data_IF_732857922642
#
_entry.id   IF_732857922642
#
_cell.length_a   1.000
_cell.length_b   1.000
_cell.length_c   1.000
_cell.angle_alpha   90.00
_cell.angle_beta   90.00
_cell.angle_gamma   90.00
#
_symmetry.space_group_name_H-M   'P 1'
#
loop_
_entity.id
_entity.type
_entity.pdbx_description
1 polymer ?
#
# COMPACT_ATOMS: atom_id res chain seq x y z
N UNK A 1 -11.58 -7.12 -15.31
CA UNK A 1 -12.90 -6.42 -15.08
C UNK A 1 -12.61 -4.88 -15.34
N UNK A 2 -14.13 -4.33 -15.69
CA UNK A 2 -14.10 -2.91 -16.47
C UNK A 2 -13.96 -1.87 -15.21
N UNK A 3 -12.90 -1.40 -14.47
CA UNK A 3 -13.24 -0.64 -12.92
C UNK A 3 -13.92 0.89 -13.48
N UNK A 4 -14.07 1.73 -14.30
CA UNK A 4 -14.97 2.41 -14.70
C UNK A 4 -16.87 2.31 -14.68
N UNK A 5 -16.75 1.05 -15.21
CA UNK A 5 -18.47 0.55 -14.82
C UNK A 5 -18.58 0.22 -13.84
N UNK A 6 -18.04 -0.27 -12.87
CA UNK A 6 -18.14 -0.23 -11.99
C UNK A 6 -18.30 0.71 -10.90
N UNK A 7 -17.20 1.39 -11.01
CA UNK A 7 -17.11 2.69 -10.16
C UNK A 7 -18.53 3.92 -10.75
N UNK A 8 -19.05 3.70 -12.20
CA UNK A 8 -20.56 4.25 -12.81
C UNK A 8 -21.82 3.06 -11.94
N UNK A 9 -22.08 1.89 -11.72
CA UNK A 9 -22.77 1.60 -10.65
C UNK A 9 -22.40 2.08 -9.48
N UNK A 10 -21.63 1.59 -8.49
CA UNK A 10 -21.57 2.03 -7.73
C UNK A 10 -20.75 3.21 -7.17
N UNK A 11 -21.19 4.63 -7.39
CA UNK A 11 -20.38 5.42 -6.93
C UNK A 11 -19.56 5.93 -5.73
N UNK A 12 -20.53 5.45 -4.57
CA UNK A 12 -19.57 5.62 -2.89
C UNK A 12 -18.15 4.48 -3.33
N UNK A 13 -17.87 3.87 -4.45
CA UNK A 13 -16.48 2.93 -3.82
C UNK A 13 -16.06 3.48 -3.68
N UNK A 14 -14.62 3.16 -3.26
CA UNK A 14 -12.80 3.80 -3.46
C UNK A 14 -11.96 2.53 -4.01
N UNK A 15 -11.11 3.22 -4.24
CA UNK A 15 -10.44 2.54 -5.19
C UNK A 15 -8.97 2.28 -4.31
N UNK A 16 -8.19 1.35 -4.01
CA UNK A 16 -7.32 1.17 -3.15
C UNK A 16 -6.02 0.44 -3.59
N UNK A 17 -4.97 0.15 -3.58
CA UNK A 17 -3.96 -0.53 -4.05
C UNK A 17 -4.09 -2.36 -2.70
N UNK A 18 -4.98 -2.10 -1.51
CA UNK A 18 -4.83 -3.23 -1.41
C UNK A 18 -6.21 -3.49 -0.48
N UNK A 19 -6.48 -4.64 -0.17
CA UNK A 19 -8.26 -4.97 0.30
C UNK A 19 -8.18 -4.54 1.69
N UNK A 20 -9.36 -4.44 1.89
CA UNK A 20 -10.18 -4.24 3.38
C UNK A 20 -10.11 -5.09 3.73
N UNK A 21 -10.23 -5.15 5.33
CA UNK A 21 -10.72 -5.58 6.57
C UNK A 21 -11.57 -5.26 7.22
N UNK A 22 -12.30 -3.87 6.90
CA UNK A 22 -13.43 -3.58 7.74
C UNK A 22 -14.93 -4.44 6.96
N UNK A 23 -15.29 -5.01 7.72
CA UNK A 23 -16.86 -5.38 7.46
C UNK A 23 -17.84 -5.20 7.03
N UNK A 24 -18.02 -3.65 6.78
CA UNK A 24 -18.80 -2.25 6.21
C UNK A 24 -18.50 -2.35 4.62
N UNK A 25 -17.17 -3.24 4.29
CA UNK A 25 -16.79 -2.84 3.03
C UNK A 25 -16.97 -4.62 2.08
N UNK A 26 -16.97 -4.48 1.13
CA UNK A 26 -16.85 -5.46 0.29
C UNK A 26 -15.56 -5.26 -0.68
N UNK A 27 -14.62 -5.88 -0.43
CA UNK A 27 -13.36 -5.66 -1.04
C UNK A 27 -13.21 -6.58 -2.54
N UNK A 28 -13.05 -6.04 -3.78
CA UNK A 28 -13.25 -6.81 -4.82
C UNK A 28 -11.47 -6.30 -5.67
N UNK A 29 -10.94 -7.68 -5.88
CA UNK A 29 -9.88 -7.43 -6.52
C UNK A 29 -9.77 -7.05 -8.07
N UNK A 30 -9.12 -6.16 -8.56
CA UNK A 30 -8.83 -5.91 -9.76
C UNK A 30 -7.37 -6.32 -10.53
N UNK A 31 -6.71 -5.79 -11.35
CA UNK A 31 -5.43 -5.99 -12.28
C UNK A 31 -4.53 -6.12 -11.00
N UNK A 32 -4.40 -4.23 -10.21
CA UNK A 32 -3.62 -3.74 -9.70
C UNK A 32 -4.22 -2.87 -8.56
N UNK A 33 -5.30 -3.04 -8.23
CA UNK A 33 -5.82 -2.32 -7.23
C UNK A 33 -7.46 -3.35 -6.24
N UNK A 34 -7.72 -2.67 -5.26
CA UNK A 34 -9.28 -3.16 -4.99
C UNK A 34 -10.33 -2.31 -4.95
N UNK A 35 -11.63 -2.63 -5.59
CA UNK A 35 -12.64 -1.76 -5.38
C UNK A 35 -13.31 -1.78 -4.00
N UNK A 36 -13.09 -1.20 -3.14
CA UNK A 36 -13.84 -1.36 -1.80
C UNK A 36 -15.66 -0.10 -1.84
N UNK A 37 -16.40 -1.73 -1.57
CA UNK A 37 -17.89 -1.21 -1.89
C UNK A 37 -18.56 -1.10 -0.51
N UNK A 38 -19.03 -0.13 -0.12
CA UNK A 38 -19.74 -0.18 0.80
C UNK A 38 -21.16 -1.44 0.70
N UNK A 39 -21.04 -2.26 1.92
CA UNK A 39 -22.15 -3.60 2.24
C UNK A 39 -23.14 -2.88 1.70
N UNK A 40 -23.59 -1.58 2.82
CA UNK A 40 -25.03 -1.24 2.83
C UNK A 40 -25.72 -1.19 1.93
N UNK A 41 -25.26 -1.15 0.52
CA UNK A 41 -26.30 -0.91 -0.52
C UNK A 41 -25.88 -2.54 -1.23
N UNK A 42 -25.30 -3.15 -0.92
CA UNK A 42 -25.26 -4.46 -1.82
C UNK A 42 -26.41 -5.10 -1.25
N UNK A 43 -27.08 -6.19 -2.13
CA UNK A 43 -27.83 -7.40 -1.58
C UNK A 43 -26.83 -8.58 -1.67
N UNK A 44 -27.54 -9.39 -0.81
CA UNK A 44 -27.47 -11.16 -0.97
C UNK A 44 -26.19 -11.33 -2.37
N UNK A 45 -27.36 -11.13 -3.78
CA UNK A 45 -27.19 -11.99 -4.42
C UNK A 45 -25.78 -11.22 -5.76
N UNK A 46 -25.90 -9.63 -5.56
CA UNK A 46 -24.93 -8.79 -6.03
C UNK A 46 -23.79 -9.50 -4.91
N UNK A 47 -23.55 -9.06 -3.65
CA UNK A 47 -22.27 -10.06 -2.91
C UNK A 47 -21.59 -11.04 -3.81
N UNK A 48 -22.21 -12.21 -4.09
CA UNK A 48 -22.10 -13.46 -4.55
C UNK A 48 -21.98 -13.38 -5.90
N UNK A 49 -22.36 -12.70 -6.74
CA UNK A 49 -22.10 -12.41 -8.18
C UNK A 49 -20.98 -11.79 -8.05
N UNK A 50 -20.51 -10.55 -7.65
CA UNK A 50 -19.06 -9.61 -7.17
C UNK A 50 -18.12 -10.80 -7.09
N UNK A 51 -17.97 -11.37 -5.83
CA UNK A 51 -17.27 -12.49 -5.85
C UNK A 51 -16.65 -13.81 -6.58
N UNK A 52 -17.90 -14.04 -7.60
CA UNK A 52 -17.51 -14.78 -8.32
C UNK A 52 -16.92 -14.37 -9.46
N UNK A 53 -17.20 -12.94 -9.93
CA UNK A 53 -16.48 -12.23 -10.90
C UNK A 53 -15.40 -11.54 -10.84
N UNK A 54 -14.31 -11.47 -9.66
CA UNK A 54 -13.61 -11.36 -9.25
C UNK A 54 -11.62 -12.42 -9.01
N UNK A 55 -11.02 -11.62 -9.26
CA UNK A 55 -9.83 -12.58 -9.78
C UNK A 55 -9.21 -12.67 -8.13
N UNK A 56 -9.39 -14.35 -8.34
CA UNK A 56 -9.36 -15.07 -6.79
C UNK A 56 -7.66 -14.40 -6.49
N UNK A 57 -7.38 -13.55 -5.65
CA UNK A 57 -6.37 -12.98 -4.73
C UNK A 57 -6.44 -12.29 -3.86
N UNK A 58 -6.77 -12.88 -2.27
CA UNK A 58 -6.72 -12.04 -1.24
C UNK A 58 -6.68 -13.29 -0.43
N UNK A 59 -5.31 -13.13 0.20
CA UNK A 59 -4.57 -13.58 1.16
C UNK A 59 -4.31 -12.54 1.95
N UNK A 60 -5.47 -12.21 3.40
CA UNK A 60 -4.72 -11.25 4.15
C UNK A 60 -3.98 -11.38 4.68
N UNK A 61 -2.89 -10.36 5.20
CA UNK A 61 -2.37 -10.82 6.37
C UNK A 61 -2.56 -10.10 7.61
N UNK A 62 -3.19 -10.67 8.37
CA UNK A 62 -3.94 -10.05 9.64
C UNK A 62 -2.94 -10.29 10.67
N UNK A 63 -2.39 -9.35 10.89
CA UNK A 63 -1.85 -9.41 12.68
C UNK A 63 -0.95 -8.30 12.37
N UNK A 64 -1.93 -7.24 13.20
CA UNK A 64 -1.65 -5.56 13.41
C UNK A 64 -1.91 -5.54 14.98
N UNK A 65 -1.22 -5.31 16.35
CA UNK A 65 -1.51 -5.20 17.17
C UNK A 65 -1.85 -3.89 17.33
N UNK A 66 -2.63 -2.92 17.62
CA UNK A 66 -2.94 -1.67 16.83
C UNK A 66 -3.16 -0.73 18.39
N UNK A 67 -2.66 -0.53 18.67
CA UNK A 67 -2.85 0.65 19.68
C UNK A 67 -2.06 2.10 19.57
N UNK A 68 -0.91 1.61 19.33
CA UNK A 68 0.09 2.67 18.65
C UNK A 68 1.05 2.64 17.38
N UNK A 69 0.61 1.87 16.80
CA UNK A 69 1.57 1.82 15.51
C UNK A 69 0.87 2.67 14.28
N UNK A 70 1.74 2.48 13.65
CA UNK A 70 1.66 3.53 11.92
C UNK A 70 0.31 3.24 11.40
N UNK A 71 -0.11 2.01 11.54
CA UNK A 71 -1.68 1.71 10.89
C UNK A 71 -2.64 2.78 10.97
N UNK A 72 -2.77 2.73 12.26
CA UNK A 72 -3.39 3.58 13.10
C UNK A 72 -3.94 5.24 12.21
N UNK A 73 -2.61 5.76 12.01
CA UNK A 73 -2.00 6.88 11.42
C UNK A 73 -2.19 6.78 9.92
N UNK A 74 -2.50 5.66 9.62
CA UNK A 74 -2.56 6.30 8.08
C UNK A 74 -4.16 5.58 7.64
N UNK A 75 -4.74 4.62 8.53
CA UNK A 75 -5.97 4.13 7.94
C UNK A 75 -7.07 4.96 8.99
N UNK A 76 -7.02 5.54 10.06
CA UNK A 76 -7.79 5.88 10.91
C UNK A 76 -7.72 6.94 11.92
N UNK A 77 -6.87 7.86 11.00
CA UNK A 77 -6.37 9.44 11.60
C UNK A 77 -6.62 9.69 12.86
N UNK A 78 -5.17 9.01 13.41
CA UNK A 78 -4.67 9.00 14.44
C UNK A 78 -3.51 9.98 14.22
N UNK A 79 -3.42 10.14 15.33
CA UNK A 79 -2.24 10.57 15.48
C UNK A 79 -0.73 9.63 15.27
N UNK A 80 0.29 10.56 14.32
CA UNK A 80 1.61 9.15 14.38
C UNK A 80 1.77 8.70 15.78
N UNK A 81 2.75 7.91 15.78
CA UNK A 81 3.19 7.25 17.50
C UNK A 81 3.81 8.00 18.05
N UNK A 82 4.90 8.75 16.91
CA UNK A 82 6.43 9.80 17.33
C UNK A 82 5.64 11.00 17.14
N UNK A 83 6.35 11.93 17.92
CA UNK A 83 5.56 13.26 18.38
C UNK A 83 6.78 14.58 18.17
N UNK A 84 7.95 14.04 17.14
CA UNK A 84 8.73 14.54 16.45
C UNK A 84 9.61 13.91 15.63
N UNK A 85 10.01 14.87 14.22
CA UNK A 85 10.83 14.08 13.39
C UNK A 85 9.70 14.44 12.01
N UNK A 86 10.56 13.84 11.15
CA UNK A 86 9.80 13.51 9.56
C UNK A 86 10.19 12.32 9.11
N UNK A 87 9.11 11.74 8.69
CA UNK A 87 8.86 10.47 7.92
C UNK A 87 8.35 10.29 6.87
N UNK A 88 8.71 9.46 5.70
CA UNK A 88 8.44 9.15 3.87
C UNK A 88 7.75 7.99 4.26
N UNK A 89 6.52 7.95 3.27
CA UNK A 89 6.04 6.78 3.10
C UNK A 89 6.80 6.25 1.69
N UNK A 90 7.06 4.88 1.78
CA UNK A 90 7.13 4.03 0.21
C UNK A 90 6.52 2.72 0.05
N UNK A 91 5.48 3.26 -0.60
CA UNK A 91 4.63 2.62 -1.25
C UNK A 91 5.62 1.09 -1.98
N UNK A 92 5.23 0.13 -1.91
CA UNK A 92 5.59 -1.33 -2.76
C UNK A 92 4.54 -2.12 -3.37
N UNK A 93 4.38 -2.30 -4.86
CA UNK A 93 3.76 -3.35 -4.95
C UNK A 93 4.53 -4.15 -5.54
N UNK A 94 4.60 -5.88 -4.88
CA UNK A 94 5.21 -7.12 -5.36
C UNK A 94 4.51 -7.53 -6.30
N UNK A 95 5.22 -8.46 -7.65
CA UNK A 95 4.37 -9.05 -8.44
C UNK A 95 5.23 -10.69 -8.62
N UNK A 96 5.32 -11.50 -8.52
CA UNK A 96 5.22 -12.44 -8.60
C UNK A 96 6.05 -13.10 -7.23
N UNK A 97 5.76 -12.89 -6.25
CA UNK A 97 6.39 -13.31 -5.13
C UNK A 97 5.48 -14.56 -4.79
N UNK A 98 5.98 -15.45 -3.86
CA UNK A 98 5.66 -16.47 -3.09
C UNK A 98 4.76 -16.45 -2.06
N UNK A 99 4.29 -16.49 -1.02
CA UNK A 99 3.92 -16.45 0.31
C UNK A 99 4.99 -16.82 0.95
N UNK A 100 5.64 -17.77 0.96
CA UNK A 100 6.72 -18.72 1.98
C UNK A 100 7.97 -17.33 2.61
N UNK A 101 8.25 -16.44 1.18
CA UNK A 101 9.20 -15.47 1.44
C UNK A 101 8.95 -14.04 2.11
N UNK A 102 7.84 -13.79 2.64
CA UNK A 102 7.18 -12.97 2.85
C UNK A 102 8.33 -12.50 4.29
N UNK A 103 8.67 -13.35 5.79
CA UNK A 103 9.28 -13.07 7.15
C UNK A 103 10.46 -13.05 6.35
N UNK A 104 11.27 -12.98 5.31
CA UNK A 104 12.75 -13.03 4.45
C UNK A 104 12.81 -11.87 4.19
N UNK A 105 12.13 -11.72 3.43
CA UNK A 105 11.72 -10.02 2.64
C UNK A 105 11.42 -9.04 3.73
N UNK A 106 10.70 -9.08 5.01
CA UNK A 106 10.35 -8.20 5.84
C UNK A 106 11.77 -7.72 6.61
N UNK A 107 12.69 -9.12 7.03
CA UNK A 107 13.61 -8.96 7.62
C UNK A 107 14.91 -8.13 6.47
N UNK A 108 15.55 -8.33 5.12
CA UNK A 108 15.66 -7.85 4.45
C UNK A 108 15.57 -6.76 4.50
N UNK A 109 14.26 -6.12 4.30
CA UNK A 109 13.86 -4.63 4.05
C UNK A 109 14.44 -3.97 5.03
N UNK A 110 14.41 -4.52 6.52
CA UNK A 110 14.49 -3.91 7.38
C UNK A 110 16.24 -3.84 7.85
N UNK A 111 16.82 -4.84 7.08
CA UNK A 111 18.12 -4.82 7.04
C UNK A 111 19.21 -3.35 5.72
N UNK A 112 18.09 -3.49 4.90
CA UNK A 112 18.75 -2.58 4.41
C UNK A 112 18.11 -1.15 4.06
N UNK A 113 17.15 -0.65 4.79
CA UNK A 113 16.73 0.32 5.48
C UNK A 113 16.67 0.55 6.76
N UNK A 114 17.86 0.97 7.28
CA UNK A 114 17.85 1.15 8.93
C UNK A 114 17.01 1.80 9.25
N UNK A 115 16.69 2.82 8.71
CA UNK A 115 15.93 4.03 9.09
C UNK A 115 14.56 3.46 9.33
N UNK A 116 13.90 2.53 8.62
CA UNK A 116 12.48 1.72 8.57
C UNK A 116 12.00 2.14 10.36
N UNK A 117 11.01 2.62 10.56
CA UNK A 117 10.32 2.65 11.55
C UNK A 117 9.52 1.75 11.81
N UNK A 118 8.37 1.42 10.59
CA UNK A 118 7.49 0.96 10.68
C UNK A 118 7.16 -0.05 9.11
N UNK A 119 6.89 -1.33 8.89
CA UNK A 119 6.63 -1.96 7.78
C UNK A 119 5.12 -2.61 7.73
N UNK A 120 4.32 -2.46 6.80
CA UNK A 120 3.03 -2.88 6.63
C UNK A 120 2.51 -3.83 5.67
N UNK A 121 2.63 -4.92 5.86
CA UNK A 121 1.88 -5.54 4.73
C UNK A 121 0.85 -5.71 4.60
N UNK A 122 -0.37 -4.73 4.31
CA UNK A 122 -1.65 -4.62 3.45
C UNK A 122 -2.25 -6.04 2.99
N UNK A 123 -1.33 -6.35 1.79
CA UNK A 123 -2.09 -7.60 1.29
C UNK A 123 0.23 -8.54 0.75
N UNK A 124 -0.19 -9.99 0.22
CA UNK A 124 0.88 -10.33 0.01
C UNK A 124 1.21 -9.79 -1.24
N UNK A 125 0.94 -8.56 -1.74
CA UNK A 125 1.61 -7.61 -2.68
C UNK A 125 1.63 -6.40 -2.82
N UNK A 126 1.17 -6.27 -1.58
CA UNK A 126 1.37 -4.80 -0.85
C UNK A 126 2.32 -4.25 -0.05
N UNK A 127 2.96 -3.57 0.18
CA UNK A 127 3.46 -2.97 1.55
C UNK A 127 4.05 -1.50 1.36
N UNK A 128 3.79 -1.01 2.82
CA UNK A 128 4.00 0.30 3.20
C UNK A 128 5.48 0.34 4.24
N UNK A 129 6.33 1.01 3.30
CA UNK A 129 7.61 1.27 4.53
C UNK A 129 7.53 2.48 4.81
N UNK A 130 7.13 2.65 6.51
CA UNK A 130 7.49 3.83 6.77
C UNK A 130 9.14 4.25 7.20
N UNK A 131 9.73 5.33 6.70
CA UNK A 131 11.15 5.47 7.38
C UNK A 131 11.41 7.04 7.83
N UNK A 132 12.13 6.60 9.09
CA UNK A 132 12.75 8.05 9.45
C UNK A 132 13.21 9.07 8.71
N UNK A 133 13.36 10.30 8.69
CA UNK A 133 14.55 11.01 8.30
C UNK A 133 15.61 10.96 8.95
N UNK A 134 16.45 10.75 8.04
CA UNK A 134 18.30 10.53 8.12
C UNK A 134 18.72 11.26 7.24
N UNK A 135 20.02 12.08 7.35
CA UNK A 135 21.17 12.43 6.61
C UNK A 135 21.32 11.13 5.99
N UNK A 136 21.28 10.24 6.29
CA UNK A 136 21.74 9.08 5.40
C UNK A 136 21.25 8.14 5.27
N UNK A 137 19.63 8.57 4.97
CA UNK A 137 18.48 8.18 4.34
C UNK A 137 18.91 7.56 3.01
N UNK A 138 18.39 6.71 2.26
CA UNK A 138 18.91 6.11 0.64
C UNK A 138 17.65 7.56 -0.43
N UNK A 139 18.58 7.73 -1.15
CA UNK A 139 17.88 8.35 -1.99
C UNK A 139 16.91 7.55 -2.95
N UNK A 140 16.23 8.48 -3.79
CA UNK A 140 14.89 7.48 -4.65
C UNK A 140 15.90 6.70 -5.37
N UNK A 141 16.88 6.71 -5.93
CA UNK A 141 17.98 6.20 -7.29
C UNK A 141 18.42 4.69 -6.38
N UNK A 142 18.94 5.29 -5.26
CA UNK A 142 19.72 4.19 -4.12
C UNK A 142 18.70 3.15 -3.94
N UNK A 143 17.40 3.64 -3.81
CA UNK A 143 16.17 2.57 -3.50
C UNK A 143 15.95 1.98 -4.46
N UNK A 144 15.81 2.68 -5.68
CA UNK A 144 15.36 1.81 -6.71
C UNK A 144 16.97 0.84 -7.00
N UNK A 145 18.09 0.91 -6.95
CA UNK A 145 18.81 0.05 -7.06
C UNK A 145 18.93 -1.21 -6.06
N UNK A 146 18.77 -0.75 -4.16
CA UNK A 146 18.53 -1.87 -3.89
C UNK A 146 17.48 -2.62 -4.11
N UNK A 147 16.11 -2.29 -4.62
CA UNK A 147 14.78 -3.13 -4.78
C UNK A 147 15.25 -3.65 -6.10
N UNK A 148 15.92 -3.63 -6.27
CA UNK A 148 16.24 -4.40 -8.41
C UNK A 148 17.44 -5.37 -7.95
N UNK A 149 17.78 -5.27 -6.35
CA UNK A 149 18.95 -6.54 -6.07
C UNK A 149 17.71 -7.22 -5.25
N UNK A 150 16.86 -7.09 -4.64
CA UNK A 150 15.78 -7.61 -3.49
C UNK A 150 15.29 -8.30 -5.25
N UNK A 151 14.29 -8.17 -6.28
CA UNK A 151 13.82 -8.46 -7.03
C UNK A 151 14.60 -9.61 -7.48
N UNK A 152 15.98 -9.81 -7.81
CA UNK A 152 16.70 -10.24 -8.31
C UNK A 152 17.37 -11.60 -7.16
N UNK A 153 16.97 -11.49 -6.09
CA UNK A 153 17.54 -12.56 -5.16
C UNK A 153 16.01 -13.50 -4.65
N UNK A 154 14.31 -12.46 -4.74
CA UNK A 154 13.45 -13.40 -4.89
C UNK A 154 12.86 -13.72 -5.85
N UNK A 155 13.29 -13.37 -6.96
CA UNK A 155 12.76 -13.75 -7.87
C UNK A 155 11.60 -12.95 -8.29
N UNK A 156 11.65 -11.90 -7.90
CA UNK A 156 10.21 -11.16 -8.11
C UNK A 156 10.48 -9.79 -8.99
N UNK A 157 9.64 -9.16 -9.02
CA UNK A 157 9.43 -7.68 -9.44
C UNK A 157 8.71 -6.69 -8.69
N UNK A 158 9.21 -5.54 -8.30
CA UNK A 158 8.37 -4.42 -7.11
C UNK A 158 8.92 -3.38 -8.16
N UNK A 159 7.46 -2.65 -7.95
CA UNK A 159 7.21 -1.27 -8.43
C UNK A 159 6.90 -0.08 -7.23
N UNK A 160 8.06 0.52 -7.05
CA UNK A 160 8.16 1.80 -5.91
C UNK A 160 7.24 2.81 -6.03
N UNK A 161 7.19 3.61 -4.97
CA UNK A 161 6.46 4.64 -5.09
C UNK A 161 7.01 5.28 -4.16
N UNK A 162 7.92 6.33 -3.82
CA UNK A 162 8.70 6.86 -3.15
C UNK A 162 8.40 8.02 -2.40
N UNK A 163 7.46 8.62 -1.69
CA UNK A 163 6.93 9.14 -0.80
C UNK A 163 8.05 10.76 -0.15
N UNK A 164 7.76 12.00 0.05
CA UNK A 164 8.62 13.05 0.67
C UNK A 164 8.41 12.96 1.80
N UNK A 165 9.92 13.72 2.50
CA UNK A 165 9.26 13.89 4.35
C UNK A 165 8.91 14.76 4.78
N UNK A 166 7.56 14.07 5.31
CA UNK A 166 6.73 15.23 6.09
C UNK A 166 7.04 15.34 7.44
N UNK A 167 6.77 16.44 8.33
CA UNK A 167 6.65 16.59 9.59
C UNK A 167 5.64 15.75 10.50
N UNK A 168 6.10 15.26 11.26
CA UNK A 168 5.34 14.20 12.29
C UNK A 168 3.87 14.92 12.32
N UNK A 169 3.74 16.38 12.24
CA UNK A 169 2.34 17.06 12.01
C UNK A 169 1.88 16.72 11.10
N UNK A 170 2.10 15.96 10.04
CA UNK A 170 1.31 15.98 9.25
C UNK A 170 -0.06 15.16 9.17
N UNK A 171 -1.05 15.18 8.17
CA UNK A 171 -2.13 14.45 8.35
C UNK A 171 -1.69 13.32 7.73
N UNK A 172 -1.26 12.19 7.82
CA UNK A 172 -0.17 10.77 6.98
C UNK A 172 -1.54 9.89 6.43
N UNK A 173 -2.95 10.06 7.25
CA UNK A 173 -3.92 9.39 6.34
C UNK A 173 -4.57 9.76 4.72
N UNK A 174 -4.48 11.36 5.03
CA UNK A 174 -4.70 12.18 3.78
C UNK A 174 -3.55 12.05 3.12
N UNK A 175 -2.14 12.20 3.23
CA UNK A 175 -0.90 12.00 2.70
C UNK A 175 -0.58 10.30 1.94
N UNK A 176 -1.11 9.93 2.63
CA UNK A 176 -1.16 8.33 2.32
C UNK A 176 -2.07 8.23 1.48
N UNK A 177 -3.23 8.38 1.18
CA UNK A 177 -4.37 8.76 0.37
C UNK A 177 -4.04 9.19 -1.07
N UNK A 178 -3.73 10.62 -1.07
CA UNK A 178 -2.79 11.29 -2.04
C UNK A 178 -2.03 10.64 -3.00
N UNK A 179 -0.78 9.96 -1.96
CA UNK A 179 0.66 10.06 -2.39
C UNK A 179 -0.23 8.00 -3.32
N UNK A 180 -0.87 7.13 -2.73
CA UNK A 180 -2.06 5.69 -3.05
C UNK A 180 -2.26 5.73 -4.81
N UNK A 181 -3.50 7.31 -4.54
CA UNK A 181 -3.82 7.51 -5.87
C UNK A 181 -2.76 7.88 -7.06
N UNK A 182 -1.83 8.54 -6.88
CA UNK A 182 -0.55 8.75 -7.54
C UNK A 182 -0.21 7.36 -8.41
N UNK A 183 0.49 6.19 -6.80
CA UNK A 183 1.20 5.19 -7.50
C UNK A 183 0.10 4.19 -8.25
N UNK A 184 -1.11 4.01 -7.35
CA UNK A 184 -1.97 3.62 -8.48
C UNK A 184 -2.07 3.80 -10.15
N UNK A 185 -2.15 5.38 -9.83
CA UNK A 185 -2.32 5.96 -11.62
C UNK A 185 -1.02 5.42 -12.33
N UNK A 186 0.30 5.56 -11.88
CA UNK A 186 1.56 4.94 -12.39
C UNK A 186 1.56 3.23 -12.71
N UNK A 187 0.95 2.94 -11.63
CA UNK A 187 0.48 1.05 -12.05
C UNK A 187 -0.30 0.96 -13.37
N UNK A 188 -1.47 1.54 -13.32
CA UNK A 188 -1.93 1.40 -14.13
C UNK A 188 -1.76 1.87 -16.12
N UNK A 189 -1.07 2.90 -15.67
CA UNK A 189 -0.57 3.05 -17.24
C UNK A 189 1.13 2.89 -17.55
N UNK A 190 1.21 1.83 -16.46
CA UNK A 190 3.26 1.59 -16.51
C UNK A 190 4.28 2.61 -16.64
N UNK A 191 3.94 3.90 -16.09
CA UNK A 191 4.79 4.84 -16.03
C UNK A 191 5.17 4.90 -14.90
N UNK A 192 6.78 4.95 -14.97
CA UNK A 192 7.77 4.97 -13.78
C UNK A 192 7.47 6.65 -12.92
N UNK A 193 6.67 6.01 -11.63
CA UNK A 193 5.85 7.04 -10.92
C UNK A 193 7.41 7.61 -10.41
N UNK A 194 7.59 8.63 -10.99
CA UNK A 194 9.00 9.64 -9.93
C UNK A 194 7.80 10.45 -8.89
N UNK A 195 8.61 10.69 -7.77
CA UNK A 195 8.36 11.62 -6.79
C UNK A 195 7.95 12.76 -7.00
N UNK A 196 6.60 12.91 -6.62
CA UNK A 196 6.43 14.34 -7.07
C UNK A 196 6.46 15.51 -6.10
N UNK A 197 7.67 16.37 -6.66
CA UNK A 197 8.09 17.07 -5.64
C UNK A 197 7.64 18.39 -5.18
N UNK A 198 6.54 18.53 -4.40
CA UNK A 198 5.74 19.68 -3.91
C UNK A 198 6.86 20.74 -3.72
N UNK A 199 7.05 21.95 -3.81
CA UNK A 199 8.12 22.62 -3.54
C UNK A 199 7.58 23.41 -2.52
#
# INVERSE_FOLDING_TARGET
>A
MNRQKLQEIYSDAFVHAFPTTDANYLSIAMEHSFLWIPQKYLTKTEKKLLQAISVSNTSYISSLDKEYSWYNSLFSNKPVPENKGRFRLIQVEFQNFETNDLTALQNEIRTILPYTVDLLFLSKNYGIVIEAFSEEALSVEELEGVFLALDSDFNSYTRLFVGSFHSFEKDFSQLFYEEEQLFLHGLNYNIKTQSVRYS
#
